data_IF_115491943434
#
_entry.id   IF_115491943434
#
_cell.length_a   1.000
_cell.length_b   1.000
_cell.length_c   1.000
_cell.angle_alpha   90.00
_cell.angle_beta   90.00
_cell.angle_gamma   90.00
#
_symmetry.space_group_name_H-M   'P 1'
#
loop_
_entity.id
_entity.type
_entity.pdbx_description
1 polymer ?
#
# COMPACT_ATOMS: atom_id res chain seq x y z
N UNK A 1 -13.34 16.94 4.08
CA UNK A 1 -12.66 16.17 2.93
C UNK A 1 -12.24 15.29 3.96
N UNK A 2 -13.01 14.55 4.19
CA UNK A 2 -12.83 12.91 5.35
C UNK A 2 -12.88 11.36 4.37
N UNK A 3 -13.44 11.22 2.98
CA UNK A 3 -13.68 9.96 2.78
C UNK A 3 -12.62 9.67 1.28
N UNK A 4 -12.17 10.48 1.42
CA UNK A 4 -10.87 10.22 0.13
C UNK A 4 -9.99 9.52 0.14
N UNK A 5 -9.57 9.75 1.44
CA UNK A 5 -7.95 9.02 2.09
C UNK A 5 -8.06 7.78 2.53
N UNK A 6 -9.22 7.86 2.86
CA UNK A 6 -9.76 5.78 3.21
C UNK A 6 -9.63 5.25 1.51
N UNK A 7 -9.94 5.39 0.66
CA UNK A 7 -9.99 4.78 -0.38
C UNK A 7 -8.97 4.78 -0.95
N UNK A 8 -8.34 5.45 -1.14
CA UNK A 8 -6.31 5.43 -2.00
C UNK A 8 -5.84 4.58 -0.96
N UNK A 9 -6.07 4.72 -0.11
CA UNK A 9 -5.22 3.61 0.96
C UNK A 9 -5.71 2.18 0.49
N UNK A 10 -7.11 1.86 -0.10
CA UNK A 10 -6.80 0.42 -0.46
C UNK A 10 -6.66 0.19 -1.89
N UNK A 11 -6.33 1.21 -2.60
CA UNK A 11 -5.87 1.48 -4.28
C UNK A 11 -4.17 1.18 -4.26
N UNK A 12 -3.53 2.00 -3.47
CA UNK A 12 -2.00 1.85 -3.45
C UNK A 12 -1.15 0.76 -3.31
N UNK A 13 -1.73 -0.50 -3.68
CA UNK A 13 -1.39 -2.05 -3.89
C UNK A 13 -1.38 -2.56 -5.64
N UNK A 14 -1.25 -1.45 -6.49
CA UNK A 14 -0.90 -1.56 -7.91
C UNK A 14 1.01 -2.32 -8.26
N UNK A 15 0.69 -3.55 -8.70
CA UNK A 15 1.80 -4.27 -8.77
C UNK A 15 1.59 -3.67 -10.59
N UNK A 16 3.48 -2.63 -10.74
CA UNK A 16 4.08 -3.10 -12.10
C UNK A 16 4.36 -4.54 -12.53
N UNK A 17 4.23 -4.77 -13.66
CA UNK A 17 4.56 -6.30 -14.47
C UNK A 17 5.73 -6.91 -14.05
N UNK A 18 6.08 -8.05 -13.56
CA UNK A 18 6.87 -8.92 -13.70
C UNK A 18 6.28 -10.20 -14.35
N UNK A 19 7.45 -10.73 -15.05
CA UNK A 19 7.41 -11.98 -16.05
C UNK A 19 7.26 -13.31 -15.52
N UNK A 20 6.78 -14.09 -16.89
CA UNK A 20 6.12 -15.08 -16.07
C UNK A 20 7.99 -16.07 -15.63
N UNK A 21 8.10 -17.38 -15.10
CA UNK A 21 9.02 -17.86 -14.67
C UNK A 21 8.46 -19.45 -14.89
N UNK A 22 9.49 -20.38 -15.01
CA UNK A 22 9.23 -22.15 -15.67
C UNK A 22 8.44 -22.48 -14.26
N UNK A 23 7.69 -24.04 -14.82
CA UNK A 23 7.02 -24.91 -14.11
C UNK A 23 7.25 -25.95 -13.41
N UNK A 24 7.56 -26.38 -12.24
CA UNK A 24 7.97 -26.84 -11.22
C UNK A 24 6.59 -27.92 -10.80
N UNK A 25 5.82 -28.97 -11.03
CA UNK A 25 5.09 -29.40 -10.78
C UNK A 25 4.82 -29.48 -9.30
N UNK A 26 3.02 -30.29 -8.84
CA UNK A 26 2.60 -29.53 -7.96
C UNK A 26 1.69 -28.27 -8.18
N UNK A 27 0.42 -28.47 -7.41
CA UNK A 27 -0.36 -27.33 -7.40
C UNK A 27 0.37 -25.75 -6.52
N UNK A 28 0.55 -24.77 -7.63
CA UNK A 28 1.65 -23.71 -6.89
C UNK A 28 0.98 -23.37 -5.19
N UNK A 29 1.98 -23.32 -4.46
CA UNK A 29 1.81 -22.96 -3.19
C UNK A 29 1.73 -21.69 -2.93
N UNK A 30 0.39 -20.82 -3.03
CA UNK A 30 0.80 -19.63 -3.08
C UNK A 30 0.99 -18.92 -1.51
N UNK A 31 2.36 -18.79 -1.22
CA UNK A 31 2.61 -19.04 -0.04
C UNK A 31 3.59 -17.69 -0.37
N UNK A 32 3.68 -16.31 0.56
CA UNK A 32 4.64 -15.42 0.79
C UNK A 32 6.25 -16.28 0.75
N UNK A 33 7.08 -15.35 0.09
CA UNK A 33 8.75 -15.55 0.79
C UNK A 33 8.54 -15.47 2.03
N UNK A 34 9.08 -16.14 2.68
CA UNK A 34 9.51 -16.23 4.31
C UNK A 34 9.35 -14.96 4.53
N UNK A 35 9.23 -14.05 5.55
CA UNK A 35 9.12 -12.45 5.80
C UNK A 35 9.22 -12.65 7.59
N UNK A 36 10.25 -11.41 7.88
CA UNK A 36 10.28 -11.41 9.02
C UNK A 36 10.71 -9.72 9.19
N UNK A 37 10.65 -8.83 10.83
CA UNK A 37 10.64 -7.63 10.45
C UNK A 37 12.48 -7.36 9.64
N UNK A 38 13.37 -7.98 9.88
CA UNK A 38 15.09 -8.18 10.08
C UNK A 38 15.12 -8.35 8.54
N UNK A 39 13.90 -8.89 7.45
CA UNK A 39 13.95 -9.13 5.83
C UNK A 39 13.46 -8.01 5.43
N UNK A 40 12.45 -7.39 5.97
CA UNK A 40 12.26 -5.92 5.18
C UNK A 40 13.29 -4.67 5.54
N UNK A 41 14.33 -4.78 6.91
CA UNK A 41 15.07 -3.94 7.09
C UNK A 41 16.46 -3.93 6.35
N UNK A 42 16.48 -3.64 5.15
CA UNK A 42 17.59 -4.08 4.22
C UNK A 42 18.57 -2.95 4.35
N UNK A 43 18.05 -1.69 4.32
CA UNK A 43 18.89 -0.69 3.85
C UNK A 43 19.72 0.52 5.11
N UNK A 44 20.85 1.06 4.73
CA UNK A 44 21.34 1.99 5.65
C UNK A 44 20.08 2.90 6.14
N UNK A 45 20.24 3.20 7.71
CA UNK A 45 19.63 4.72 8.26
C UNK A 45 20.55 5.74 8.23
N UNK A 46 20.05 6.72 8.18
CA UNK A 46 20.52 8.04 8.88
C UNK A 46 21.20 8.30 7.66
N UNK A 47 20.87 8.56 6.03
CA UNK A 47 21.03 9.11 4.93
C UNK A 47 20.03 9.40 4.65
N UNK A 48 19.84 10.57 3.82
CA UNK A 48 18.79 11.07 2.83
C UNK A 48 18.37 10.30 1.59
N UNK A 49 17.78 9.70 1.06
CA UNK A 49 17.30 8.85 -0.17
C UNK A 49 16.15 8.68 -0.69
N UNK A 50 16.17 8.46 -2.01
CA UNK A 50 14.66 8.80 -3.07
C UNK A 50 13.82 7.84 -2.58
N UNK A 51 12.65 7.59 -2.29
CA UNK A 51 11.92 6.46 -2.10
C UNK A 51 10.90 6.60 -3.01
N UNK A 52 9.91 5.07 -3.35
CA UNK A 52 9.23 4.75 -4.25
C UNK A 52 9.60 5.71 -5.73
N UNK A 53 8.84 5.06 -6.41
CA UNK A 53 9.12 5.73 -7.97
C UNK A 53 9.30 7.18 -8.46
N UNK A 54 9.52 7.34 -9.53
CA UNK A 54 9.62 8.34 -10.17
C UNK A 54 8.12 8.56 -11.14
N UNK A 55 7.67 9.97 -10.50
CA UNK A 55 6.24 10.47 -11.52
C UNK A 55 6.73 11.10 -12.39
N UNK A 56 5.70 11.61 -13.47
CA UNK A 56 6.00 12.73 -14.44
C UNK A 56 4.56 13.02 -14.96
N UNK A 57 4.79 14.35 -14.61
CA UNK A 57 3.27 15.03 -15.55
C UNK A 57 3.14 14.97 -16.81
N UNK A 58 2.06 14.50 -17.01
CA UNK A 58 2.31 14.45 -18.65
C UNK A 58 3.19 13.66 -19.75
N UNK A 59 3.17 12.79 -20.93
CA UNK A 59 4.65 12.55 -21.32
C UNK A 59 5.27 13.67 -21.60
N UNK A 60 6.46 13.51 -21.36
CA UNK A 60 7.10 14.23 -21.11
C UNK A 60 7.78 15.47 -20.68
N UNK A 61 6.99 15.33 -19.30
CA UNK A 61 6.64 16.48 -18.26
C UNK A 61 8.30 16.65 -17.26
N UNK A 62 7.76 16.90 -16.35
CA UNK A 62 9.04 17.29 -15.04
C UNK A 62 8.98 15.88 -14.31
N UNK A 63 10.04 15.19 -14.21
CA UNK A 63 10.14 13.90 -12.97
C UNK A 63 9.86 14.53 -11.31
N UNK A 64 9.28 13.43 -10.70
CA UNK A 64 9.40 14.55 -9.20
C UNK A 64 9.31 13.07 -8.67
N UNK A 65 9.69 12.89 -6.93
CA UNK A 65 9.66 11.63 -6.38
C UNK A 65 9.47 12.20 -4.74
N UNK A 66 9.70 11.44 -3.88
CA UNK A 66 9.62 11.25 -2.64
C UNK A 66 11.46 10.97 -2.06
N UNK A 67 11.16 12.03 -0.94
CA UNK A 67 12.91 12.09 -0.15
C UNK A 67 12.61 12.10 0.63
N UNK A 68 13.10 10.87 1.28
CA UNK A 68 13.39 10.11 2.82
C UNK A 68 14.43 10.51 3.20
N UNK A 69 14.44 11.75 4.50
CA UNK A 69 15.42 12.44 4.94
C UNK A 69 15.88 11.56 6.47
N UNK A 70 17.44 11.86 6.21
CA UNK A 70 18.07 10.85 7.60
C UNK A 70 16.84 10.75 8.47
N UNK A 71 16.39 11.72 9.27
CA UNK A 71 15.54 11.90 10.61
C UNK A 71 14.00 11.09 10.41
N UNK A 72 13.68 11.14 8.89
CA UNK A 72 12.62 10.19 8.60
C UNK A 72 11.52 10.99 8.15
N UNK A 73 11.71 12.54 7.90
CA UNK A 73 10.71 13.26 7.11
C UNK A 73 10.68 13.10 5.99
N UNK A 74 9.67 12.38 5.16
CA UNK A 74 9.37 12.68 4.04
C UNK A 74 8.91 14.14 3.22
N UNK A 75 9.80 14.32 1.82
CA UNK A 75 9.18 16.02 1.02
C UNK A 75 8.61 15.43 0.08
N UNK A 76 7.45 15.35 -0.39
CA UNK A 76 6.74 14.62 -1.59
C UNK A 76 6.68 15.70 -2.57
N UNK A 77 6.99 14.70 -4.15
CA UNK A 77 6.60 15.85 -5.11
C UNK A 77 8.12 16.69 -5.69
N UNK A 78 9.08 16.13 -4.79
CA UNK A 78 10.57 17.10 -4.92
C UNK A 78 10.62 16.63 -6.57
N UNK A 79 11.50 18.09 -6.81
CA UNK A 79 11.24 17.98 -8.45
C UNK A 79 13.10 18.76 -8.78
N UNK A 80 14.08 18.55 -7.24
CA UNK A 80 15.47 19.29 -7.50
C UNK A 80 15.74 18.52 -6.07
N UNK A 81 17.13 18.83 -6.70
CA UNK A 81 18.22 18.84 -4.85
C UNK A 81 17.20 19.47 -3.43
N UNK A 82 17.44 18.66 -2.41
CA UNK A 82 17.34 19.16 -1.16
C UNK A 82 18.30 19.97 -0.72
N UNK A 83 18.34 20.69 -0.27
CA UNK A 83 19.23 22.54 0.20
C UNK A 83 19.28 22.28 1.52
N UNK A 84 20.38 22.62 2.34
CA UNK A 84 20.23 22.62 3.60
C UNK A 84 20.74 24.09 3.97
N UNK A 85 19.67 24.49 4.82
CA UNK A 85 20.18 26.11 5.04
C UNK A 85 20.27 25.91 6.93
N UNK A 86 21.37 26.99 7.13
CA UNK A 86 22.05 26.99 8.13
C UNK A 86 21.01 27.63 9.54
N UNK A 87 21.02 27.44 10.67
CA UNK A 87 20.28 28.24 11.58
C UNK A 87 20.58 29.57 11.33
N UNK A 88 19.31 30.19 11.61
CA UNK A 88 19.53 31.90 12.17
C UNK A 88 19.41 32.24 13.01
N UNK A 89 19.77 33.35 13.90
CA UNK A 89 19.40 34.03 15.02
C UNK A 89 18.14 33.35 15.80
N UNK A 90 17.31 32.86 16.48
CA UNK A 90 16.51 32.73 17.12
C UNK A 90 15.17 31.38 16.19
N UNK A 91 16.07 30.88 15.19
CA UNK A 91 15.32 29.36 14.75
C UNK A 91 16.65 28.21 14.40
N UNK A 92 16.15 26.90 14.13
CA UNK A 92 16.44 25.81 14.01
C UNK A 92 17.87 25.93 11.94
N UNK A 93 17.98 24.51 12.28
CA UNK A 93 18.36 24.44 10.51
C UNK A 93 17.20 24.16 9.67
N UNK A 94 17.37 24.26 8.70
CA UNK A 94 16.03 24.27 7.57
C UNK A 94 16.38 23.18 6.82
N UNK A 95 15.57 22.73 6.04
CA UNK A 95 16.05 21.70 4.73
C UNK A 95 15.18 21.86 3.75
N UNK A 96 15.38 22.49 2.62
CA UNK A 96 14.14 22.87 1.25
C UNK A 96 14.26 22.50 -0.05
N UNK A 97 13.25 22.07 -0.67
CA UNK A 97 13.11 21.42 -1.46
C UNK A 97 11.69 22.04 -2.49
N UNK A 98 12.32 22.54 -3.65
CA UNK A 98 11.57 22.06 -5.10
C UNK A 98 10.47 21.03 -5.20
N UNK A 99 9.29 21.55 -5.40
CA UNK A 99 8.38 20.53 -5.76
C UNK A 99 7.70 20.89 -6.58
N UNK A 100 7.11 19.88 -7.34
CA UNK A 100 5.89 19.70 -8.46
C UNK A 100 4.70 19.65 -8.18
N UNK A 101 3.60 20.70 -8.42
CA UNK A 101 2.29 20.27 -8.12
C UNK A 101 1.57 20.85 -9.44
N UNK A 102 0.03 19.78 -9.56
CA UNK A 102 -0.49 20.31 -10.94
C UNK A 102 -1.16 21.75 -11.35
N UNK A 103 -0.72 22.78 -10.18
CA UNK A 103 -0.77 23.89 -10.66
C UNK A 103 0.30 24.96 -10.19
N UNK A 104 1.65 24.23 -10.45
CA UNK A 104 2.62 24.95 -10.49
C UNK A 104 3.50 24.69 -9.48
N UNK A 105 5.08 24.94 -9.62
CA UNK A 105 6.54 24.81 -8.86
C UNK A 105 5.84 25.69 -7.37
N UNK A 106 6.20 24.90 -6.20
CA UNK A 106 5.96 25.48 -4.80
C UNK A 106 7.22 25.09 -4.06
N UNK A 107 7.82 25.42 -2.74
CA UNK A 107 8.81 25.39 -2.35
C UNK A 107 8.74 24.59 -0.85
N UNK A 108 8.84 23.36 0.00
CA UNK A 108 8.79 23.03 0.83
C UNK A 108 9.84 23.41 1.44
N UNK A 109 9.61 23.67 2.94
CA UNK A 109 10.56 24.11 3.86
C UNK A 109 10.42 23.23 4.94
N UNK A 110 11.10 22.34 5.48
CA UNK A 110 11.43 21.85 6.60
C UNK A 110 12.26 22.28 7.31
N UNK A 111 11.81 22.76 8.84
CA UNK A 111 11.82 22.85 9.98
C UNK A 111 11.92 21.71 10.86
N UNK A 112 13.73 21.44 10.90
CA UNK A 112 14.17 20.15 11.80
C UNK A 112 13.57 20.25 13.08
N UNK A 113 14.08 21.60 13.62
CA UNK A 113 14.21 21.74 15.26
C UNK A 113 12.55 21.76 15.44
N UNK A 114 11.44 22.27 15.02
CA UNK A 114 9.95 22.38 14.93
C UNK A 114 9.17 20.97 14.41
N UNK A 115 9.75 20.43 13.84
CA UNK A 115 9.15 19.17 12.94
C UNK A 115 7.94 19.52 12.30
N UNK A 116 8.17 20.52 11.51
CA UNK A 116 7.03 21.16 10.85
C UNK A 116 7.70 21.63 9.13
N UNK A 117 6.66 21.08 8.44
CA UNK A 117 7.02 21.54 6.69
C UNK A 117 6.22 22.41 6.46
N UNK A 118 6.74 23.39 6.17
CA UNK A 118 6.06 24.78 5.72
C UNK A 118 5.74 24.20 3.74
N UNK A 119 4.75 24.55 3.32
CA UNK A 119 4.74 25.24 1.71
C UNK A 119 4.29 26.26 1.78
N UNK A 120 5.08 26.86 0.58
CA UNK A 120 5.66 27.89 0.00
C UNK A 120 5.04 28.21 -1.31
N UNK A 121 3.60 28.71 -1.68
CA UNK A 121 3.27 28.62 -2.92
C UNK A 121 3.33 30.15 -3.50
N UNK A 122 3.67 29.93 -4.92
CA UNK A 122 3.40 31.59 -5.53
C UNK A 122 2.56 32.79 -5.38
N UNK A 123 2.57 33.65 -5.30
CA UNK A 123 1.54 34.75 -4.75
C UNK A 123 2.16 36.27 -5.04
N UNK A 124 1.25 37.38 -4.78
CA UNK A 124 1.41 38.61 -5.03
C UNK A 124 2.35 39.19 -3.62
N UNK A 125 3.66 39.96 -4.41
CA UNK A 125 4.05 40.68 -3.46
C UNK A 125 5.28 39.34 -2.52
N UNK A 126 5.14 38.34 -3.11
CA UNK A 126 6.21 37.24 -2.30
C UNK A 126 7.26 36.46 -2.99
N UNK A 127 8.38 36.58 -3.08
CA UNK A 127 9.53 36.30 -3.88
C UNK A 127 8.74 34.58 -4.37
N UNK A 128 9.37 34.49 -5.41
CA UNK A 128 8.75 32.95 -6.27
C UNK A 128 9.69 32.09 -5.80
N UNK A 129 9.00 30.87 -5.44
CA UNK A 129 9.56 29.47 -5.24
C UNK A 129 11.12 29.42 -5.17
N UNK A 130 11.42 29.42 -7.08
CA UNK A 130 12.65 29.23 -7.33
C UNK A 130 14.07 30.56 -6.76
N UNK A 131 13.19 31.64 -6.81
CA UNK A 131 13.49 33.38 -6.70
C UNK A 131 14.74 32.45 -4.74
N UNK A 132 13.55 31.79 -4.06
CA UNK A 132 14.19 31.82 -2.75
C UNK A 132 15.25 30.23 -3.41
N UNK A 133 14.95 29.35 -3.68
CA UNK A 133 15.52 28.38 -3.66
C UNK A 133 16.75 28.84 -4.52
N UNK A 134 17.07 29.47 -5.13
CA UNK A 134 17.92 30.28 -6.02
C UNK A 134 18.94 30.94 -4.54
N UNK A 135 18.58 31.87 -4.01
CA UNK A 135 19.40 32.24 -3.10
C UNK A 135 19.40 31.84 -1.78
N UNK A 136 18.53 30.33 -1.63
CA UNK A 136 19.35 29.47 -0.78
C UNK A 136 20.45 28.63 -1.05
N UNK A 137 20.56 28.29 -2.30
CA UNK A 137 21.92 27.39 -3.46
C UNK A 137 22.81 28.73 -3.15
N UNK A 138 22.94 29.73 -3.32
CA UNK A 138 24.06 30.54 -3.62
C UNK A 138 24.32 31.04 -2.34
N UNK A 139 23.83 31.46 -1.38
CA UNK A 139 23.65 32.12 -0.04
C UNK A 139 23.03 31.57 0.69
N UNK A 140 23.11 30.41 1.55
CA UNK A 140 22.64 29.57 2.95
C UNK A 140 21.70 30.65 4.21
N UNK A 141 23.50 30.98 4.42
CA UNK A 141 22.64 32.53 5.09
C UNK A 141 22.13 33.21 5.26
N UNK A 142 21.93 33.83 3.89
CA UNK A 142 20.79 35.11 4.00
C UNK A 142 19.57 34.80 3.68
N UNK A 143 19.60 33.02 3.15
CA UNK A 143 18.27 32.71 2.83
C UNK A 143 17.87 32.21 4.32
N UNK A 144 18.13 32.15 5.30
CA UNK A 144 17.59 31.71 6.57
C UNK A 144 16.24 32.31 7.03
N UNK A 145 16.46 33.75 7.14
CA UNK A 145 16.10 34.76 7.82
C UNK A 145 14.69 34.99 6.71
N UNK A 146 14.81 35.14 5.29
CA UNK A 146 14.15 35.31 4.13
C UNK A 146 12.86 34.01 4.49
N UNK A 147 13.65 32.70 4.46
CA UNK A 147 12.48 31.85 4.76
C UNK A 147 11.77 31.61 5.64
N UNK A 148 12.71 31.64 6.84
CA UNK A 148 11.45 31.90 8.47
C UNK A 148 10.55 32.90 8.22
N UNK A 149 10.88 34.10 7.22
CA UNK A 149 9.90 35.35 7.02
C UNK A 149 8.89 34.77 6.38
N UNK A 150 8.98 34.33 5.36
CA UNK A 150 7.90 33.29 4.81
C UNK A 150 7.17 32.43 5.15
N UNK A 151 7.79 31.70 5.80
CA UNK A 151 7.22 30.43 6.67
C UNK A 151 6.47 31.10 8.05
N UNK A 152 6.25 32.15 8.34
CA UNK A 152 5.39 32.94 9.10
C UNK A 152 4.14 32.84 8.57
N UNK A 153 4.21 33.47 7.32
CA UNK A 153 3.08 34.03 6.60
C UNK A 153 2.41 32.72 5.85
N UNK A 154 3.45 31.40 5.65
CA UNK A 154 2.86 30.19 4.76
C UNK A 154 1.20 29.57 5.53
N UNK A 155 0.28 29.65 4.58
CA UNK A 155 -1.10 29.27 4.64
C UNK A 155 -0.85 27.82 4.68
N UNK A 156 0.12 26.80 4.50
CA UNK A 156 -0.32 25.49 4.79
C UNK A 156 1.09 25.33 5.49
N UNK A 157 0.49 24.62 6.24
CA UNK A 157 2.24 23.95 7.77
C UNK A 157 1.51 22.68 7.91
N UNK A 158 2.52 21.77 8.12
CA UNK A 158 2.20 20.30 8.80
C UNK A 158 3.12 20.36 9.51
N UNK A 159 2.52 19.99 10.94
CA UNK A 159 3.53 19.43 11.90
C UNK A 159 3.36 18.01 12.16
N UNK A 160 4.74 17.52 12.30
CA UNK A 160 5.36 16.09 11.85
C UNK A 160 5.04 15.61 13.32
N UNK A 161 4.74 13.77 13.63
CA UNK A 161 4.92 13.11 15.19
C UNK A 161 5.58 12.12 14.47
N UNK A 162 6.16 11.38 14.94
CA UNK A 162 7.44 10.13 14.73
C UNK A 162 6.17 9.09 14.82
N UNK A 163 6.83 7.97 13.58
CA UNK A 163 6.48 6.76 13.64
C UNK A 163 7.07 6.07 13.18
N UNK A 164 7.66 4.51 13.33
CA UNK A 164 7.96 3.58 13.38
C UNK A 164 9.44 3.79 12.55
N UNK A 165 10.04 5.17 13.34
CA UNK A 165 11.22 5.73 12.58
C UNK A 165 11.07 7.18 11.89
N UNK A 166 9.82 6.77 10.83
CA UNK A 166 9.37 7.97 9.89
C UNK A 166 8.86 8.90 10.58
N UNK A 167 8.84 10.53 10.23
CA UNK A 167 7.95 11.59 11.20
C UNK A 167 6.74 11.71 9.71
N UNK A 168 5.48 12.05 10.79
CA UNK A 168 3.79 11.68 9.32
C UNK A 168 3.28 13.05 9.80
N UNK A 169 2.81 13.70 8.96
CA UNK A 169 1.49 14.62 9.43
C UNK A 169 0.60 14.18 10.75
N UNK A 170 0.64 14.90 11.81
CA UNK A 170 0.36 14.77 13.35
C UNK A 170 -0.98 14.18 13.00
N UNK A 171 -1.64 14.05 12.12
CA UNK A 171 -2.89 14.17 12.28
C UNK A 171 -3.36 12.65 11.68
N UNK A 172 -1.99 12.28 10.75
CA UNK A 172 -1.81 10.78 10.12
C UNK A 172 -0.76 9.80 10.99
N UNK A 173 -0.08 10.64 12.20
CA UNK A 173 0.62 9.95 12.57
C UNK A 173 0.21 8.63 13.72
N UNK A 174 -0.70 7.62 13.34
CA UNK A 174 -0.76 6.34 14.33
C UNK A 174 -0.38 5.30 13.48
N UNK A 175 0.48 4.40 14.26
CA UNK A 175 1.50 3.44 14.65
C UNK A 175 0.44 2.04 14.15
N UNK A 176 0.37 1.55 13.10
CA UNK A 176 -0.35 -0.36 13.02
C UNK A 176 -0.39 -0.52 14.39
N UNK A 177 -1.73 -1.35 14.79
CA UNK A 177 -1.41 -2.10 16.22
C UNK A 177 -0.64 -3.35 15.83
N UNK A 178 0.53 -3.69 16.76
CA UNK A 178 1.35 -4.94 16.89
C UNK A 178 0.26 -6.25 16.53
N UNK A 179 -0.83 -6.39 17.30
CA UNK A 179 -1.87 -7.21 17.32
C UNK A 179 -2.64 -7.14 16.59
N UNK A 180 -3.71 -7.79 15.89
CA UNK A 180 -4.88 -7.90 15.32
C UNK A 180 -5.66 -9.15 15.88
N UNK A 181 -6.87 -9.18 16.45
CA UNK A 181 -7.64 -10.57 16.93
C UNK A 181 -8.89 -10.49 16.96
N UNK A 182 -9.32 -11.46 16.64
CA UNK A 182 -10.72 -12.27 16.44
C UNK A 182 -11.53 -13.25 16.75
N UNK A 183 -11.91 -13.27 17.81
CA UNK A 183 -12.66 -14.37 18.20
C UNK A 183 -13.70 -15.01 17.21
N UNK A 184 -13.96 -16.34 16.93
CA UNK A 184 -14.83 -17.16 15.96
C UNK A 184 -16.01 -17.91 16.33
N UNK A 185 -16.87 -17.70 15.48
CA UNK A 185 -18.08 -18.26 16.23
C UNK A 185 -17.98 -19.73 17.01
N UNK A 186 -17.25 -20.18 16.59
CA UNK A 186 -17.23 -21.42 16.87
C UNK A 186 -15.85 -21.65 18.36
N UNK A 187 -15.73 -20.73 18.52
CA UNK A 187 -14.95 -20.28 19.99
C UNK A 187 -13.21 -20.88 19.64
N UNK A 188 -12.97 -20.72 18.38
CA UNK A 188 -11.66 -19.91 17.76
C UNK A 188 -11.10 -18.83 17.88
N UNK A 189 -9.99 -18.72 17.51
CA UNK A 189 -9.04 -17.27 17.35
C UNK A 189 -7.80 -17.24 16.54
N UNK A 190 -8.67 -16.44 15.36
CA UNK A 190 -7.66 -15.90 14.57
C UNK A 190 -6.98 -14.33 15.45
N UNK A 191 -5.81 -14.26 15.12
CA UNK A 191 -4.54 -13.34 15.13
C UNK A 191 -3.69 -13.08 14.18
N UNK A 192 -3.26 -12.12 13.82
CA UNK A 192 -2.71 -11.30 12.94
C UNK A 192 -1.31 -10.83 13.12
N UNK A 193 -0.28 -11.07 13.25
CA UNK A 193 1.00 -9.84 13.83
C UNK A 193 1.94 -9.62 13.01
N UNK A 194 2.11 -8.43 13.20
CA UNK A 194 2.43 -7.39 12.74
C UNK A 194 4.15 -7.71 12.00
N UNK A 195 4.49 -7.80 10.79
CA UNK A 195 6.14 -7.94 10.55
C UNK A 195 6.40 -7.04 10.24
N UNK A 196 6.35 -5.37 10.26
CA UNK A 196 7.14 -4.78 10.47
C UNK A 196 8.38 -4.57 11.31
N UNK A 197 9.57 -3.69 10.90
CA UNK A 197 10.54 -3.18 11.86
C UNK A 197 10.08 -2.15 12.36
N UNK A 198 10.83 -2.19 13.51
CA UNK A 198 10.79 -1.02 13.98
C UNK A 198 10.84 0.52 13.98
N UNK A 199 11.98 0.37 13.07
CA UNK A 199 12.46 1.67 12.13
C UNK A 199 12.42 1.56 10.59
N UNK A 200 10.91 2.19 9.80
CA UNK A 200 11.02 2.32 8.55
C UNK A 200 11.70 2.39 7.39
N UNK A 201 12.64 3.45 8.03
CA UNK A 201 14.01 3.97 7.29
C UNK A 201 14.64 3.07 6.64
N UNK A 202 14.85 1.70 7.26
CA UNK A 202 15.20 0.72 6.87
C UNK A 202 14.63 0.12 5.41
N UNK A 203 13.92 0.33 5.68
CA UNK A 203 13.15 -0.51 4.44
C UNK A 203 12.72 0.35 2.87
N UNK A 204 12.92 -0.44 1.58
CA UNK A 204 12.43 0.31 0.53
C UNK A 204 11.30 1.04 0.24
N UNK A 205 10.28 0.33 1.22
CA UNK A 205 9.12 0.90 0.69
C UNK A 205 8.01 1.40 2.13
N UNK A 206 9.05 2.56 2.57
CA UNK A 206 8.84 2.51 3.98
C UNK A 206 7.24 3.35 4.04
N UNK A 207 7.02 4.46 3.24
CA UNK A 207 5.37 5.44 3.26
C UNK A 207 3.95 3.86 3.26
N UNK A 208 4.71 2.85 1.91
CA UNK A 208 3.85 1.92 1.56
C UNK A 208 3.37 0.94 2.19
N UNK A 209 4.40 0.40 3.13
CA UNK A 209 4.63 -0.85 4.43
C UNK A 209 3.73 0.09 5.38
N UNK A 210 3.91 1.05 5.44
CA UNK A 210 3.28 2.03 7.04
C UNK A 210 1.41 2.22 6.39
N UNK A 211 1.26 2.32 5.67
CA UNK A 211 -0.65 2.61 4.83
C UNK A 211 -0.76 0.95 4.43
N UNK A 212 -0.06 -0.04 4.20
CA UNK A 212 -0.87 -1.34 3.87
C UNK A 212 0.42 -2.53 4.59
N UNK A 213 0.60 -2.62 6.15
CA UNK A 213 1.35 -3.40 6.91
C UNK A 213 0.89 -4.57 6.60
N UNK A 214 1.84 -5.58 6.51
CA UNK A 214 2.11 -7.14 6.55
C UNK A 214 1.92 -7.90 8.03
N UNK A 215 1.10 -8.56 7.74
CA UNK A 215 0.29 -8.76 9.13
C UNK A 215 0.98 -10.47 8.61
N UNK A 216 1.55 -11.79 9.84
CA UNK A 216 1.79 -13.13 9.79
C UNK A 216 0.38 -13.51 10.77
N UNK A 217 -0.38 -14.58 9.87
CA UNK A 217 -1.90 -15.23 10.43
C UNK A 217 -1.73 -16.29 10.88
N UNK A 218 -2.14 -16.15 12.27
CA UNK A 218 -2.31 -17.23 13.41
C UNK A 218 -3.70 -17.59 13.63
N UNK A 219 -3.64 -19.04 13.72
CA UNK A 219 -5.23 -19.76 14.30
C UNK A 219 -5.23 -20.15 15.55
N UNK A 220 -5.57 -20.13 16.28
CA UNK A 220 -5.40 -20.53 18.05
C UNK A 220 -3.85 -20.80 18.27
N UNK A 221 -3.27 -19.68 17.86
CA UNK A 221 -1.50 -19.60 18.18
C UNK A 221 -0.87 -20.31 17.01
N UNK A 222 -1.60 -21.33 16.23
CA UNK A 222 -0.83 -21.59 15.62
C UNK A 222 -0.22 -20.81 14.35
N UNK A 223 0.84 -20.72 13.69
CA UNK A 223 0.86 -19.75 12.84
C UNK A 223 0.84 -20.51 11.61
N UNK A 224 0.06 -20.14 10.67
CA UNK A 224 -0.60 -20.22 9.19
C UNK A 224 0.76 -20.19 7.98
N UNK A 225 1.66 -19.37 8.35
CA UNK A 225 2.61 -19.14 7.42
C UNK A 225 2.02 -18.43 5.96
N UNK A 226 0.67 -17.73 6.31
CA UNK A 226 -0.38 -17.18 5.86
C UNK A 226 0.07 -15.92 6.27
N UNK A 227 -0.16 -14.20 5.03
CA UNK A 227 -0.39 -13.00 5.38
C UNK A 227 -1.45 -12.52 5.17
N UNK A 228 -1.88 -11.48 5.76
CA UNK A 228 -3.50 -10.76 5.71
C UNK A 228 -2.42 -9.45 6.05
N UNK A 229 -3.38 -8.39 5.22
CA UNK A 229 -3.77 -6.79 5.86
C UNK A 229 -4.14 -6.48 7.31
N UNK A 230 -5.21 -7.44 7.43
CA UNK A 230 -6.34 -6.56 8.60
C UNK A 230 -7.49 -8.32 8.54
N UNK A 231 -8.25 -8.20 9.58
CA UNK A 231 -9.16 -9.42 9.95
C UNK A 231 -10.60 -8.68 9.68
N UNK A 232 -10.96 -7.54 9.10
CA UNK A 232 -12.26 -6.92 9.17
C UNK A 232 -13.27 -7.75 8.08
N UNK A 233 -12.32 -8.43 6.88
CA UNK A 233 -13.23 -9.03 5.64
C UNK A 233 -13.75 -10.49 6.37
N UNK A 234 -12.82 -10.97 7.57
CA UNK A 234 -13.47 -12.32 7.71
C UNK A 234 -14.84 -12.74 7.51
N UNK A 235 -14.89 -13.86 7.07
CA UNK A 235 -16.58 -13.99 6.81
C UNK A 235 -16.63 -15.82 7.30
N UNK A 236 -17.31 -16.53 8.15
CA UNK A 236 -17.37 -17.24 8.97
C UNK A 236 -18.94 -18.55 8.14
N UNK A 237 -18.66 -19.23 7.90
CA UNK A 237 -19.84 -20.22 7.32
C UNK A 237 -20.35 -20.93 8.78
N UNK A 238 -21.36 -21.54 8.74
CA UNK A 238 -22.16 -22.48 10.23
C UNK A 238 -21.14 -24.01 9.79
N UNK A 239 -20.48 -24.38 8.95
CA UNK A 239 -20.46 -25.50 9.22
C UNK A 239 -18.05 -25.58 9.20
N UNK A 240 -17.90 -24.21 10.23
CA UNK A 240 -16.66 -23.76 10.30
C UNK A 240 -16.07 -23.64 9.24
N UNK A 241 -16.54 -23.14 7.94
CA UNK A 241 -15.70 -22.63 6.57
C UNK A 241 -15.57 -21.19 7.32
N UNK A 242 -13.96 -21.02 6.77
CA UNK A 242 -13.57 -19.17 6.82
C UNK A 242 -13.08 -19.00 5.51
N UNK A 243 -13.56 -17.89 5.35
CA UNK A 243 -13.06 -16.75 4.06
C UNK A 243 -12.17 -15.38 4.81
N UNK A 244 -11.10 -14.92 4.43
CA UNK A 244 -10.62 -13.70 4.68
C UNK A 244 -9.91 -13.34 3.32
N UNK A 245 -9.76 -12.13 3.30
CA UNK A 245 -8.54 -11.67 2.73
C UNK A 245 -7.21 -11.66 3.00
N UNK A 246 -6.76 -12.22 2.10
CA UNK A 246 -5.08 -12.51 1.92
C UNK A 246 -4.43 -11.93 1.00
N UNK A 247 -2.94 -12.12 1.18
CA UNK A 247 -2.03 -11.30 0.44
C UNK A 247 -1.27 -12.25 -0.10
N UNK A 248 -0.22 -12.28 -0.86
CA UNK A 248 1.09 -12.90 -1.38
C UNK A 248 2.12 -12.03 -1.12
N UNK A 249 3.04 -12.13 -0.95
CA UNK A 249 4.32 -10.92 -0.51
C UNK A 249 5.57 -11.58 -0.93
N UNK A 250 6.69 -10.51 -1.23
CA UNK A 250 7.71 -10.80 -1.81
C UNK A 250 8.50 -10.61 -0.63
N UNK A 251 9.93 -11.09 -1.18
CA UNK A 251 10.84 -10.74 0.21
C UNK A 251 10.80 -9.27 0.79
N UNK A 252 10.64 -8.09 -0.03
CA UNK A 252 10.77 -6.69 0.16
C UNK A 252 9.32 -6.19 1.14
N UNK A 253 8.21 -7.15 0.92
CA UNK A 253 6.96 -6.58 1.75
C UNK A 253 6.06 -6.84 0.42
N UNK A 254 6.22 -6.34 -0.60
CA UNK A 254 5.05 -5.79 -1.57
C UNK A 254 4.33 -7.24 -1.96
N UNK A 255 3.18 -6.66 -2.08
CA UNK A 255 2.20 -7.44 -2.56
C UNK A 255 2.23 -7.51 -4.43
N UNK A 256 2.37 -9.20 -4.36
CA UNK A 256 2.81 -9.71 -5.75
C UNK A 256 1.64 -10.08 -6.23
N UNK A 257 -0.06 -10.65 -5.30
CA UNK A 257 -0.96 -10.70 -5.32
C UNK A 257 -1.99 -10.74 -4.39
N UNK A 258 -2.96 -10.18 -4.74
CA UNK A 258 -4.65 -10.14 -4.01
C UNK A 258 -5.10 -11.86 -3.72
N UNK A 259 -5.55 -12.08 -2.89
CA UNK A 259 -5.89 -13.65 -2.51
C UNK A 259 -7.25 -13.46 -1.49
N UNK A 260 -7.83 -14.28 -1.76
CA UNK A 260 -8.84 -15.01 -1.05
C UNK A 260 -8.16 -15.68 0.35
N UNK A 261 -7.85 -16.25 1.51
CA UNK A 261 -7.44 -17.35 2.34
C UNK A 261 -8.96 -18.02 2.88
N UNK A 262 -8.80 -19.82 2.58
CA UNK A 262 -10.41 -20.33 2.96
C UNK A 262 -9.53 -21.51 3.86
N UNK A 263 -9.89 -21.20 5.18
CA UNK A 263 -10.40 -22.83 5.92
C UNK A 263 -11.14 -23.57 6.08
N UNK A 264 -11.10 -24.36 5.88
CA UNK A 264 -11.73 -25.76 6.40
C UNK A 264 -11.47 -27.10 6.64
N UNK A 265 -11.36 -27.97 7.70
CA UNK A 265 -11.66 -29.08 8.33
C UNK A 265 -9.77 -28.98 8.62
N UNK A 266 -9.17 -28.20 9.40
CA UNK A 266 -8.25 -28.27 9.58
C UNK A 266 -6.78 -27.74 8.31
N UNK A 267 -7.43 -27.46 7.12
CA UNK A 267 -6.72 -27.23 6.17
C UNK A 267 -6.71 -25.53 5.63
N UNK A 268 -5.60 -25.33 5.27
CA UNK A 268 -5.62 -23.79 4.82
C UNK A 268 -5.60 -24.19 2.96
N UNK A 269 -6.56 -23.13 2.75
CA UNK A 269 -6.34 -23.58 0.95
C UNK A 269 -6.48 -21.37 0.30
N UNK A 270 -5.70 -21.45 -0.84
CA UNK A 270 -5.86 -20.16 -1.36
C UNK A 270 -6.77 -20.06 -2.89
N UNK A 271 -7.31 -18.82 -2.83
CA UNK A 271 -7.91 -18.30 -4.18
C UNK A 271 -7.15 -17.50 -4.53
N UNK A 272 -7.56 -16.62 -5.85
CA UNK A 272 -6.49 -15.35 -6.42
C UNK A 272 -7.97 -14.49 -6.55
N UNK A 273 -7.52 -13.44 -5.62
CA UNK A 273 -8.38 -12.29 -5.53
C UNK A 273 -9.47 -11.77 -6.88
N UNK A 274 -8.66 -12.45 -8.25
CA UNK A 274 -9.43 -12.08 -9.36
C UNK A 274 -9.50 -13.49 -10.52
N UNK A 275 -10.77 -13.39 -11.27
CA UNK A 275 -10.86 -14.51 -12.56
C UNK A 275 -10.76 -13.98 -13.37
N UNK A 276 -10.28 -14.66 -14.56
CA UNK A 276 -10.10 -14.14 -16.09
C UNK A 276 -11.46 -14.40 -16.85
N UNK A 277 -11.84 -13.89 -17.80
CA UNK A 277 -12.54 -14.67 -19.18
C UNK A 277 -11.68 -16.06 -19.59
N UNK A 278 -12.22 -17.09 -19.88
CA UNK A 278 -11.52 -17.61 -20.68
C UNK A 278 -10.49 -17.17 -22.11
N UNK A 279 -9.11 -17.70 -22.65
CA UNK A 279 -8.73 -16.69 -23.54
C UNK A 279 -9.74 -16.81 -25.03
N UNK A 280 -9.89 -16.01 -25.69
CA UNK A 280 -10.40 -16.28 -27.19
C UNK A 280 -9.82 -15.20 -27.86
N UNK A 281 -8.44 -15.45 -28.65
CA UNK A 281 -7.93 -14.53 -29.75
C UNK A 281 -7.38 -13.05 -28.73
N UNK A 282 -6.06 -13.50 -27.91
CA UNK A 282 -4.52 -12.67 -28.02
C UNK A 282 -5.12 -11.72 -27.37
N UNK A 283 -6.11 -11.16 -26.85
CA UNK A 283 -6.04 -9.54 -26.20
C UNK A 283 -6.14 -9.66 -24.75
N UNK A 284 -6.00 -8.56 -23.97
CA UNK A 284 -6.05 -8.03 -22.74
C UNK A 284 -6.72 -9.05 -21.77
N UNK A 285 -6.34 -9.59 -20.44
CA UNK A 285 -7.58 -10.81 -19.97
C UNK A 285 -8.10 -9.30 -19.33
N UNK A 286 -9.17 -8.82 -19.24
CA UNK A 286 -9.80 -8.18 -18.08
C UNK A 286 -10.27 -8.86 -16.93
N UNK A 287 -9.86 -8.41 -15.90
CA UNK A 287 -9.41 -9.17 -14.48
C UNK A 287 -11.33 -8.67 -13.52
N UNK A 288 -11.72 -9.94 -13.26
CA UNK A 288 -12.87 -9.85 -12.53
C UNK A 288 -12.90 -10.24 -11.10
N UNK A 289 -12.65 -9.28 -10.33
CA UNK A 289 -12.34 -9.05 -8.65
C UNK A 289 -13.18 -10.01 -8.17
N UNK A 290 -12.86 -10.69 -7.29
CA UNK A 290 -13.68 -11.57 -6.41
C UNK A 290 -14.06 -10.56 -4.82
N UNK A 291 -15.42 -10.22 -4.68
CA UNK A 291 -15.66 -9.05 -3.92
C UNK A 291 -16.94 -9.59 -2.98
N UNK A 292 -17.50 -9.26 -2.08
CA UNK A 292 -18.67 -9.33 -0.92
C UNK A 292 -18.70 -11.13 -0.96
N UNK A 293 -17.68 -11.71 -0.08
CA UNK A 293 -17.40 -13.14 -0.05
C UNK A 293 -18.87 -13.49 1.04
N UNK A 294 -19.68 -14.52 0.45
CA UNK A 294 -20.20 -15.39 1.17
C UNK A 294 -19.90 -16.71 1.90
N UNK A 295 -20.27 -17.43 2.71
CA UNK A 295 -20.38 -19.15 3.00
C UNK A 295 -21.99 -19.64 3.60
N UNK A 296 -22.36 -20.24 2.11
CA UNK A 296 -23.87 -20.66 2.74
C UNK A 296 -23.94 -21.67 3.92
N UNK A 297 -24.83 -22.47 4.38
CA UNK A 297 -25.23 -23.21 4.96
C UNK A 297 -24.87 -24.84 5.15
N UNK A 298 -24.35 -24.55 3.22
CA UNK A 298 -23.88 -26.36 3.28
C UNK A 298 -21.67 -25.70 2.88
N UNK A 299 -21.80 -24.80 3.67
CA UNK A 299 -20.08 -24.55 3.12
C UNK A 299 -19.38 -24.04 2.04
N UNK A 300 -20.40 -23.73 0.97
CA UNK A 300 -20.23 -23.67 -0.24
C UNK A 300 -19.52 -21.67 -0.19
N UNK A 301 -18.34 -21.31 -0.91
CA UNK A 301 -18.23 -20.30 -0.91
C UNK A 301 -18.92 -19.24 -2.55
N UNK A 302 -19.01 -18.34 -1.48
CA UNK A 302 -19.59 -17.33 -3.07
C UNK A 302 -19.22 -16.22 -3.49
N UNK A 303 -19.02 -15.28 -4.44
CA UNK A 303 -17.86 -14.03 -4.19
C UNK A 303 -18.62 -13.41 -5.78
N UNK A 304 -19.25 -12.12 -5.78
CA UNK A 304 -18.93 -11.11 -6.60
C UNK A 304 -18.03 -11.23 -7.38
N UNK A 305 -18.47 -10.76 -8.70
CA UNK A 305 -17.35 -10.60 -10.24
C UNK A 305 -17.59 -9.08 -10.01
N UNK A 306 -16.35 -8.63 -10.14
CA UNK A 306 -16.75 -6.88 -10.55
C UNK A 306 -15.15 -6.40 -10.98
N UNK A 307 -15.72 -5.55 -12.14
CA UNK A 307 -14.20 -4.95 -12.52
C UNK A 307 -14.37 -3.51 -11.95
N UNK A 308 -12.96 -3.40 -11.70
CA UNK A 308 -12.63 -1.64 -11.12
C UNK A 308 -12.10 -1.10 -12.25
N UNK A 309 -12.70 0.33 -12.86
CA UNK A 309 -12.09 1.45 -13.99
C UNK A 309 -12.19 2.51 -13.29
N UNK A 310 -11.68 3.66 -13.67
CA UNK A 310 -11.51 5.20 -13.22
C UNK A 310 -11.27 5.82 -14.48
N UNK A 311 -12.18 6.76 -15.10
CA UNK A 311 -12.41 7.39 -15.98
C UNK A 311 -11.73 9.22 -15.40
N UNK A 312 -12.40 9.69 -16.00
CA UNK A 312 -12.05 11.76 -15.66
C UNK A 312 -12.94 11.89 -14.78
N UNK A 313 -14.31 11.37 -14.46
CA UNK A 313 -15.65 11.47 -13.95
C UNK A 313 -15.42 10.54 -12.55
N UNK A 314 -14.46 9.59 -12.27
CA UNK A 314 -15.05 9.04 -11.37
C UNK A 314 -14.67 7.27 -11.72
N UNK A 315 -15.28 6.76 -10.63
CA UNK A 315 -15.46 5.40 -11.19
C UNK A 315 -15.87 4.97 -11.94
N UNK A 316 -15.47 3.98 -12.89
CA UNK A 316 -16.46 3.85 -14.19
C UNK A 316 -17.61 2.52 -13.76
N UNK A 317 -18.37 2.31 -13.88
CA UNK A 317 -19.77 1.18 -14.17
C UNK A 317 -18.90 -0.31 -14.27
N UNK A 318 -19.07 -1.25 -13.26
CA UNK A 318 -18.57 -2.37 -13.55
C UNK A 318 -19.25 -2.93 -14.81
N UNK A 319 -18.32 -3.86 -15.63
CA UNK A 319 -18.60 -4.77 -16.57
C UNK A 319 -19.61 -5.66 -15.68
N UNK A 320 -20.73 -6.48 -16.75
CA UNK A 320 -21.29 -7.50 -16.40
C UNK A 320 -20.05 -9.14 -16.50
N UNK A 321 -20.78 -9.97 -15.79
CA UNK A 321 -19.70 -10.90 -15.92
C UNK A 321 -19.51 -11.60 -16.93
N UNK A 322 -18.68 -12.31 -18.24
CA UNK A 322 -18.42 -13.24 -18.64
C UNK A 322 -19.27 -14.85 -18.54
N UNK A 323 -19.89 -15.23 -19.64
CA UNK A 323 -20.32 -16.51 -19.31
C UNK A 323 -19.64 -17.84 -18.57
N UNK A 324 -18.14 -17.86 -18.20
CA UNK A 324 -17.25 -18.24 -17.98
C UNK A 324 -16.20 -17.79 -17.25
N UNK A 325 -15.64 -18.36 -16.56
CA UNK A 325 -14.64 -17.70 -15.91
C UNK A 325 -13.54 -18.39 -15.50
N UNK A 326 -12.36 -17.81 -15.89
CA UNK A 326 -11.35 -18.65 -14.67
C UNK A 326 -10.58 -18.40 -13.60
N UNK A 327 -10.91 -19.25 -12.53
CA UNK A 327 -9.87 -18.77 -11.08
C UNK A 327 -9.27 -19.88 -11.19
N UNK A 328 -8.07 -19.23 -10.61
CA UNK A 328 -6.54 -20.47 -10.14
C UNK A 328 -7.50 -20.46 -8.91
N UNK A 329 -6.61 -21.63 -8.18
CA UNK A 329 -6.87 -21.84 -6.83
C UNK A 329 -5.77 -22.98 -6.40
N UNK A 330 -5.35 -23.25 -5.45
CA UNK A 330 -4.50 -23.63 -4.65
C UNK A 330 -3.76 -25.05 -4.42
N UNK A 331 -5.09 -25.71 -4.70
CA UNK A 331 -5.34 -27.06 -4.41
C UNK A 331 -5.17 -27.72 -5.75
N UNK A 332 -5.27 -26.94 -7.17
CA UNK A 332 -5.45 -27.21 -8.65
C UNK A 332 -4.56 -26.92 -9.40
N UNK A 333 -3.96 -27.92 -10.03
CA UNK A 333 -3.07 -27.25 -11.27
C UNK A 333 -3.82 -26.77 -11.92
N UNK A 334 -5.05 -26.89 -13.13
CA UNK A 334 -5.66 -26.47 -13.99
C UNK A 334 -6.35 -25.17 -12.61
N UNK A 335 -6.69 -24.39 -13.45
CA UNK A 335 -7.90 -23.42 -12.75
C UNK A 335 -9.04 -24.14 -12.96
N UNK A 336 -10.05 -23.96 -11.94
CA UNK A 336 -11.63 -23.98 -11.72
C UNK A 336 -11.99 -23.15 -12.99
N UNK A 337 -12.69 -23.65 -13.38
CA UNK A 337 -14.26 -23.02 -15.07
C UNK A 337 -15.40 -22.65 -13.91
N UNK A 338 -15.61 -21.59 -13.78
CA UNK A 338 -16.89 -21.48 -13.00
C UNK A 338 -17.85 -20.26 -14.01
N UNK A 339 -19.21 -20.88 -13.94
CA UNK A 339 -19.94 -19.65 -15.12
C UNK A 339 -20.62 -19.30 -13.81
N UNK A 340 -20.33 -17.43 -13.93
CA UNK A 340 -21.20 -16.49 -13.09
C UNK A 340 -23.11 -17.12 -13.11
N UNK A 341 -23.33 -16.24 -12.11
CA UNK A 341 -25.13 -16.33 -12.50
C UNK A 341 -25.24 -14.83 -11.56
N UNK A 342 -26.26 -14.08 -12.28
CA UNK A 342 -26.40 -13.07 -11.92
C UNK A 342 -25.44 -12.16 -11.34
N UNK A 343 -23.63 -12.99 -11.66
CA UNK A 343 -22.51 -11.89 -11.41
C UNK A 343 -21.81 -12.60 -10.21
N UNK A 344 -22.47 -13.49 -9.93
CA UNK A 344 -21.62 -14.23 -8.92
C UNK A 344 -21.16 -15.89 -8.75
N UNK A 345 -20.10 -15.92 -8.45
CA UNK A 345 -19.22 -17.43 -8.76
C UNK A 345 -19.64 -18.53 -7.77
N UNK A 346 -20.07 -19.30 -7.61
CA UNK A 346 -20.31 -20.48 -6.08
C UNK A 346 -19.04 -21.73 -6.59
N UNK A 347 -18.33 -21.80 -5.91
CA UNK A 347 -17.43 -23.02 -5.42
C UNK A 347 -17.10 -23.77 -4.05
N UNK A 348 -17.04 -25.15 -4.05
CA UNK A 348 -16.42 -25.39 -2.77
C UNK A 348 -15.15 -25.19 -2.30
N UNK A 349 -14.98 -25.19 -1.23
CA UNK A 349 -13.37 -25.24 -0.71
C UNK A 349 -13.39 -26.48 0.20
N UNK A 350 -12.06 -27.37 -0.31
CA UNK A 350 -11.94 -28.27 -0.22
C UNK A 350 -11.54 -28.67 1.68
N UNK A 351 -11.83 -29.68 2.21
CA UNK A 351 -12.20 -30.10 3.25
C UNK A 351 -10.25 -30.64 3.68
N UNK A 352 -10.59 -31.21 4.91
CA UNK A 352 -8.76 -32.07 5.54
C UNK A 352 -9.06 -33.52 4.26
N UNK A 353 -10.46 -34.04 4.36
CA UNK A 353 -10.36 -35.34 3.20
C UNK A 353 -10.00 -35.07 2.15
N UNK A 354 -9.11 -35.26 1.41
CA UNK A 354 -8.25 -35.20 0.30
C UNK A 354 -9.58 -35.91 -0.45
N UNK A 355 -9.75 -35.78 -2.02
CA UNK A 355 -10.64 -36.84 -3.04
C UNK A 355 -9.45 -38.28 -3.27
N UNK A 356 -10.57 -39.02 -2.61
CA UNK A 356 -9.60 -40.21 -3.45
C UNK A 356 -9.93 -40.60 -4.95
#
# INVERSE_FOLDING_TARGET
>A
MGPMIALLRRLLGRPRHAAIGPPHHLGAAWRSHPLTPDSLASLPVGIDRQVGGVGEIAMGGPNYWTMLLADGAMLHGVCGPVTDVPSAPGGGPLRIALTQARDGLRLQVYDIDAQVIHTLEPGPGRPSPEALADVASRTPAKAAPLLREACRHAADSVTLAPVLGLRLPAHEAKAPPPLLARALADGRRLEARLLLPDDLRATEEADRLLHAPPYALYLDGASTGLHVADLDGVVEGQDGVLLLPGRRLNADGRTTDGLWLAWREGRWSALLGHAHAPLQGGGFLTPYFLSEPAVDAGGQASFSLRTFGWGPDGELPSEPAPPQVELKVSWRRVPLLLRPREDRITLEVPGGGGPT
#
